data_IF_497512999724
#
_entry.id   IF_497512999724
#
_cell.length_a   1.000
_cell.length_b   1.000
_cell.length_c   1.000
_cell.angle_alpha   90.00
_cell.angle_beta   90.00
_cell.angle_gamma   90.00
#
_symmetry.space_group_name_H-M   'P 1'
#
loop_
_entity.id
_entity.type
_entity.pdbx_description
1 polymer ?
#
# COMPACT_ATOMS: atom_id res chain seq x y z
N UNK A 1 -3.56 -16.09 -6.26
CA UNK A 1 -2.60 -15.85 -5.47
C UNK A 1 -2.94 -14.96 -4.78
N UNK A 2 -2.29 -15.18 -3.40
CA UNK A 2 -2.52 -14.11 -1.94
C UNK A 2 -1.81 -13.67 -1.97
N UNK A 3 -2.01 -11.53 -2.09
CA UNK A 3 -0.91 -10.52 -1.36
C UNK A 3 -0.53 -11.05 0.27
N UNK A 4 0.78 -11.41 -0.09
CA UNK A 4 1.44 -11.49 1.62
C UNK A 4 2.59 -10.47 2.02
N UNK A 5 2.24 -9.65 2.72
CA UNK A 5 3.65 -9.16 3.85
C UNK A 5 3.72 -10.06 4.59
N UNK A 6 5.12 -10.29 4.87
CA UNK A 6 5.92 -10.38 6.16
C UNK A 6 5.72 -9.48 6.99
N UNK A 7 5.84 -9.93 8.42
CA UNK A 7 5.84 -8.81 9.74
C UNK A 7 6.48 -9.92 10.86
N UNK A 8 7.86 -9.17 10.57
CA UNK A 8 9.21 -9.90 11.43
C UNK A 8 9.71 -8.49 12.51
N UNK A 9 10.55 -9.50 13.68
CA UNK A 9 10.51 -8.44 14.48
C UNK A 9 10.77 -9.24 15.91
N UNK A 10 11.56 -8.73 16.68
CA UNK A 10 11.96 -9.37 17.96
C UNK A 10 10.67 -9.66 19.04
N UNK A 11 10.52 -10.69 19.70
CA UNK A 11 9.72 -10.83 20.86
C UNK A 11 9.09 -9.40 21.63
N UNK A 12 7.89 -8.84 21.48
CA UNK A 12 7.71 -7.89 22.17
C UNK A 12 8.20 -6.40 21.68
N UNK A 13 8.44 -6.45 20.42
CA UNK A 13 8.31 -5.22 19.12
C UNK A 13 6.68 -4.86 18.48
N UNK A 14 6.12 -5.22 19.28
CA UNK A 14 4.73 -4.72 18.70
C UNK A 14 3.91 -5.41 17.44
N UNK A 15 4.64 -5.94 16.71
CA UNK A 15 4.43 -6.72 15.55
C UNK A 15 2.31 -7.12 15.57
N UNK A 16 1.93 -7.87 16.62
CA UNK A 16 0.66 -7.85 16.56
C UNK A 16 -0.48 -6.99 16.65
N UNK A 17 -0.03 -6.14 17.62
CA UNK A 17 -0.75 -4.62 17.90
C UNK A 17 -0.77 -3.74 16.67
N UNK A 18 0.45 -3.98 15.95
CA UNK A 18 0.86 -3.27 14.55
C UNK A 18 -0.07 -3.93 13.54
N UNK A 19 -0.30 -5.09 13.29
CA UNK A 19 -1.41 -6.10 12.66
C UNK A 19 -2.71 -5.67 12.72
N UNK A 20 -3.31 -5.82 13.93
CA UNK A 20 -4.28 -5.43 14.61
C UNK A 20 -4.75 -4.37 13.62
N UNK A 21 -3.60 -3.15 13.73
CA UNK A 21 -4.05 -1.89 13.03
C UNK A 21 -3.90 -2.10 12.08
N UNK A 22 -3.40 -2.18 10.96
CA UNK A 22 -3.76 -2.57 9.77
C UNK A 22 -4.54 -3.67 9.59
N UNK A 23 -4.62 -4.51 9.95
CA UNK A 23 -6.20 -5.05 9.01
C UNK A 23 -7.46 -4.35 9.77
N UNK A 24 -7.50 -3.48 10.72
CA UNK A 24 -8.69 -2.76 10.80
C UNK A 24 -8.78 -1.29 9.69
N UNK A 25 -7.42 -0.86 9.66
CA UNK A 25 -7.69 0.23 8.32
C UNK A 25 -7.35 0.10 6.84
N UNK A 26 -6.79 -1.18 6.79
CA UNK A 26 -5.90 -1.46 5.14
C UNK A 26 -6.72 -2.98 4.71
N UNK A 27 -8.04 -3.64 5.70
CA UNK A 27 -8.30 -4.65 5.18
C UNK A 27 -7.73 -6.04 4.95
N UNK A 28 -6.37 -5.84 5.46
CA UNK A 28 -5.54 -6.98 5.73
C UNK A 28 -5.71 -7.81 6.45
N UNK A 29 -6.09 -8.96 6.61
CA UNK A 29 -5.98 -10.25 7.59
C UNK A 29 -4.47 -10.46 8.06
N UNK A 30 -4.58 -10.47 9.74
CA UNK A 30 -3.39 -10.69 10.53
C UNK A 30 -3.67 -12.58 10.60
N UNK A 31 -2.82 -12.81 9.86
CA UNK A 31 -2.09 -14.11 10.28
C UNK A 31 -1.07 -14.61 11.14
N UNK A 32 -0.91 -14.90 12.45
CA UNK A 32 -0.03 -14.89 13.25
C UNK A 32 0.21 -16.25 13.64
N UNK A 33 1.21 -16.75 12.70
CA UNK A 33 1.75 -18.02 13.06
C UNK A 33 2.40 -18.90 14.15
N UNK A 34 2.20 -17.97 15.32
CA UNK A 34 2.75 -18.38 16.33
C UNK A 34 1.21 -18.61 17.28
N UNK A 35 0.27 -17.87 17.21
CA UNK A 35 -1.64 -18.05 17.12
C UNK A 35 -2.08 -19.26 16.45
N UNK A 36 -1.96 -19.65 15.07
CA UNK A 36 -2.13 -20.67 14.55
C UNK A 36 -1.64 -21.85 15.20
N UNK A 37 -0.39 -21.67 15.33
CA UNK A 37 0.29 -23.03 16.63
C UNK A 37 -0.23 -23.20 17.91
N UNK A 38 -0.50 -22.23 18.31
CA UNK A 38 -1.59 -22.58 19.87
C UNK A 38 -2.86 -22.92 19.86
N UNK A 39 -3.44 -22.45 18.53
CA UNK A 39 -4.95 -22.55 18.02
C UNK A 39 -5.08 -24.57 17.65
N UNK A 40 -3.50 -25.07 17.25
CA UNK A 40 -3.82 -26.31 17.12
C UNK A 40 -3.07 -27.06 17.83
N UNK A 41 -2.54 -26.73 18.35
CA UNK A 41 -1.60 -27.22 19.88
C UNK A 41 -2.77 -27.50 21.10
N UNK A 42 -3.78 -26.94 21.37
CA UNK A 42 -5.07 -26.45 21.84
C UNK A 42 -6.10 -27.43 21.16
N UNK A 43 -6.56 -27.87 19.97
CA UNK A 43 -7.61 -28.17 19.36
C UNK A 43 -7.56 -29.67 19.89
N UNK A 44 -8.09 -30.35 20.12
CA UNK A 44 -8.52 -31.69 20.55
C UNK A 44 -8.72 -32.25 19.17
N UNK A 45 -7.95 -34.30 19.75
CA UNK A 45 -7.67 -34.21 18.73
C UNK A 45 -6.38 -34.18 17.60
N UNK A 46 -5.92 -33.13 17.92
CA UNK A 46 -4.79 -32.38 17.03
C UNK A 46 -3.54 -33.79 16.84
N UNK A 47 -3.11 -33.93 15.54
CA UNK A 47 -2.16 -35.25 15.32
C UNK A 47 -0.80 -34.18 15.86
N UNK A 48 -0.97 -32.65 15.27
CA UNK A 48 0.55 -32.19 16.13
C UNK A 48 0.53 -31.22 17.17
N UNK A 49 -0.38 -31.64 18.46
CA UNK A 49 -0.54 -30.97 19.65
C UNK A 49 0.23 -31.32 20.31
N UNK A 50 1.46 -32.16 20.88
CA UNK A 50 2.31 -32.44 21.71
C UNK A 50 3.72 -31.69 21.11
N UNK A 51 3.49 -32.04 19.93
CA UNK A 51 5.06 -31.59 19.09
C UNK A 51 4.94 -30.31 18.80
N UNK A 52 3.79 -29.64 18.95
CA UNK A 52 4.06 -28.13 18.82
C UNK A 52 3.86 -27.39 20.29
N UNK A 53 3.40 -28.38 21.62
CA UNK A 53 3.65 -27.80 23.07
C UNK A 53 5.15 -27.73 23.41
N UNK A 54 5.83 -29.15 22.81
CA UNK A 54 7.50 -29.21 23.07
C UNK A 54 7.81 -28.17 22.58
N UNK A 55 7.80 -27.36 21.48
CA UNK A 55 8.89 -26.45 20.45
C UNK A 55 8.42 -25.48 21.09
N UNK A 56 6.93 -25.11 21.19
CA UNK A 56 6.27 -23.75 22.36
C UNK A 56 7.27 -23.61 23.76
N UNK A 57 7.13 -24.62 24.64
CA UNK A 57 7.64 -24.85 25.88
C UNK A 57 9.48 -24.39 25.79
N UNK A 58 9.97 -24.72 24.75
CA UNK A 58 11.54 -24.76 24.65
C UNK A 58 12.11 -23.54 23.78
N UNK A 59 10.86 -23.08 23.13
CA UNK A 59 11.20 -21.86 22.26
C UNK A 59 12.13 -22.40 21.20
N UNK A 60 12.31 -23.30 20.92
CA UNK A 60 12.54 -23.98 19.18
C UNK A 60 11.11 -23.69 18.00
N UNK A 61 12.11 -23.95 17.11
CA UNK A 61 10.87 -23.15 15.73
C UNK A 61 10.46 -25.11 15.64
N UNK A 62 8.76 -24.97 15.36
CA UNK A 62 8.25 -25.96 14.53
C UNK A 62 8.60 -26.22 13.61
N UNK A 63 8.74 -27.81 13.05
CA UNK A 63 8.38 -28.08 11.72
C UNK A 63 7.71 -27.30 10.80
N UNK A 64 8.39 -26.52 8.97
CA UNK A 64 8.08 -26.01 8.77
C UNK A 64 6.84 -26.18 7.64
N UNK A 65 6.42 -27.56 7.30
CA UNK A 65 5.52 -28.26 6.62
C UNK A 65 4.36 -28.07 7.72
N UNK A 66 4.22 -27.95 9.12
CA UNK A 66 3.23 -27.70 9.51
C UNK A 66 2.62 -26.43 9.79
N UNK A 67 3.83 -25.14 10.04
CA UNK A 67 3.39 -23.83 10.23
C UNK A 67 3.05 -23.42 8.86
N UNK A 68 2.99 -24.05 7.36
CA UNK A 68 3.01 -23.49 5.72
C UNK A 68 1.51 -24.25 6.13
N UNK A 69 1.12 -25.48 6.18
CA UNK A 69 -0.13 -25.74 6.08
C UNK A 69 -1.43 -25.01 6.86
N UNK A 70 -0.96 -24.70 7.86
CA UNK A 70 -1.60 -23.65 8.96
C UNK A 70 -1.66 -22.53 8.63
N UNK A 71 -0.81 -21.78 7.55
CA UNK A 71 -1.25 -20.43 6.95
C UNK A 71 -2.00 -20.62 6.03
N UNK A 72 -1.46 -21.71 5.42
CA UNK A 72 -2.43 -21.99 3.89
C UNK A 72 -3.77 -22.36 3.81
N UNK A 73 -3.82 -23.01 5.24
CA UNK A 73 -5.49 -23.42 5.73
C UNK A 73 -6.61 -22.02 5.56
N UNK A 74 -5.89 -21.08 6.71
CA UNK A 74 -6.26 -19.69 7.67
C UNK A 74 -6.51 -18.67 5.92
N UNK A 75 -5.62 -18.93 5.02
CA UNK A 75 -5.80 -17.85 4.55
C UNK A 75 -6.60 -18.14 3.12
N UNK A 76 -7.15 -19.53 2.94
CA UNK A 76 -8.33 -20.48 2.24
C UNK A 76 -9.66 -19.86 2.75
N UNK A 77 -9.83 -19.87 4.15
CA UNK A 77 -10.70 -19.83 4.38
C UNK A 77 -11.29 -18.19 4.87
N UNK A 78 -10.09 -17.46 4.15
CA UNK A 78 -10.53 -15.42 3.99
C UNK A 78 -10.64 -14.87 2.44
N UNK A 79 -11.04 -16.11 1.62
CA UNK A 79 -10.34 -15.77 0.04
C UNK A 79 -10.70 -14.38 -0.31
N UNK A 80 -11.44 -13.32 0.12
CA UNK A 80 -12.14 -11.85 0.15
C UNK A 80 -10.84 -10.93 0.75
N UNK A 81 -9.95 -11.59 1.71
CA UNK A 81 -8.43 -10.95 1.72
C UNK A 81 -8.22 -9.79 0.87
N UNK A 82 -8.09 -8.53 1.50
CA UNK A 82 -7.14 -7.79 0.52
C UNK A 82 -5.63 -8.40 0.64
N UNK A 83 -5.18 -8.96 1.53
CA UNK A 83 -3.66 -9.11 1.41
C UNK A 83 -3.76 -9.95 3.04
N UNK A 84 -2.09 -10.76 2.64
CA UNK A 84 -2.28 -11.27 4.93
C UNK A 84 -1.23 -10.78 5.35
N UNK A 85 -0.92 -10.61 6.20
CA UNK A 85 0.28 -10.18 7.38
C UNK A 85 0.47 -11.56 7.97
N UNK A 86 1.44 -12.18 7.23
CA UNK A 86 2.26 -13.16 7.92
C UNK A 86 3.24 -12.30 8.74
N UNK A 87 2.40 -12.97 10.13
CA UNK A 87 3.25 -12.26 12.02
C UNK A 87 4.31 -13.57 12.57
N UNK A 88 5.21 -13.48 12.62
CA UNK A 88 6.52 -14.03 13.01
C UNK A 88 6.74 -15.52 12.62
N UNK A 89 6.87 -15.33 10.99
CA UNK A 89 7.40 -16.21 9.73
C UNK A 89 7.87 -15.20 8.51
N UNK A 90 9.19 -15.95 7.97
CA UNK A 90 10.11 -16.93 8.55
C UNK A 90 10.79 -16.54 9.66
N UNK A 91 11.19 -17.82 10.21
CA UNK A 91 12.34 -17.50 11.22
C UNK A 91 13.81 -17.70 11.45
N UNK A 92 14.17 -18.56 9.97
CA UNK A 92 14.91 -19.06 9.88
C UNK A 92 15.08 -19.72 8.42
N UNK A 93 16.46 -20.20 7.70
CA UNK A 93 16.30 -20.09 6.43
C UNK A 93 15.34 -21.47 6.11
N UNK A 94 15.53 -23.08 7.42
CA UNK A 94 14.41 -24.12 6.52
C UNK A 94 13.02 -23.10 6.70
N UNK A 95 12.84 -22.03 6.95
CA UNK A 95 11.41 -21.66 7.36
C UNK A 95 11.08 -21.36 5.60
N UNK A 96 12.27 -20.53 5.49
CA UNK A 96 11.87 -19.66 4.37
C UNK A 96 11.70 -20.55 2.62
N UNK A 97 12.73 -21.95 2.80
CA UNK A 97 13.40 -22.47 2.06
C UNK A 97 11.74 -23.73 2.07
N UNK A 98 11.14 -23.85 2.80
CA UNK A 98 10.03 -24.41 2.68
C UNK A 98 8.46 -23.77 2.15
N UNK A 99 8.74 -22.19 2.66
CA UNK A 99 8.16 -21.22 2.52
C UNK A 99 7.84 -21.21 1.12
N UNK A 100 8.66 -21.44 0.31
CA UNK A 100 9.26 -21.17 -1.10
C UNK A 100 8.74 -22.29 -2.00
N UNK A 101 9.00 -23.14 -1.25
CA UNK A 101 8.80 -24.84 -2.02
C UNK A 101 7.02 -24.86 -1.93
N UNK A 102 6.40 -24.77 -0.73
CA UNK A 102 5.36 -24.54 -0.71
C UNK A 102 3.70 -23.90 -0.79
N UNK A 103 4.69 -22.58 -1.01
CA UNK A 103 3.72 -21.25 -1.16
C UNK A 103 4.33 -20.41 -2.23
N UNK A 104 5.25 -20.85 -2.95
CA UNK A 104 5.50 -19.78 -3.99
C UNK A 104 4.45 -19.64 -5.09
N UNK A 105 4.17 -20.84 -5.31
CA UNK A 105 2.61 -21.06 -6.48
C UNK A 105 1.73 -20.17 -6.09
N UNK A 106 1.42 -19.77 -4.85
CA UNK A 106 -0.18 -19.57 -4.30
C UNK A 106 -0.18 -17.93 -3.45
N UNK A 107 0.90 -17.83 -3.52
CA UNK A 107 1.31 -16.45 -2.73
C UNK A 107 2.11 -15.18 -3.62
N UNK A 108 1.60 -13.81 -3.44
CA UNK A 108 2.74 -12.91 -3.86
C UNK A 108 3.46 -12.19 -2.64
N UNK A 109 4.41 -12.42 -2.73
CA UNK A 109 5.05 -11.72 -1.67
C UNK A 109 5.25 -9.95 -2.10
N UNK A 110 4.33 -9.10 -1.14
CA UNK A 110 4.93 -7.54 -1.28
C UNK A 110 6.45 -6.82 -1.26
N UNK A 111 6.09 -7.03 0.37
CA UNK A 111 7.54 -7.02 0.80
C UNK A 111 7.71 -7.26 2.57
N UNK A 112 8.47 -6.96 3.49
CA UNK A 112 8.91 -7.62 4.64
C UNK A 112 9.05 -6.53 5.83
N UNK A 113 7.31 -6.32 6.46
CA UNK A 113 7.69 -5.24 7.57
C UNK A 113 8.39 -5.58 8.81
N UNK A 114 9.66 -4.83 8.77
CA UNK A 114 10.21 -5.31 9.95
C UNK A 114 10.69 -3.81 11.03
N UNK A 115 9.68 -4.83 12.39
CA UNK A 115 9.74 -3.90 13.31
C UNK A 115 11.02 -4.25 14.19
N UNK A 116 11.97 -3.12 14.82
CA UNK A 116 12.93 -2.93 15.57
C UNK A 116 12.54 -2.59 16.89
N UNK A 117 13.36 -3.18 17.83
CA UNK A 117 12.88 -2.70 19.48
C UNK A 117 13.75 -3.43 20.30
N UNK A 118 14.80 -2.43 21.20
CA UNK A 118 15.29 -2.66 22.15
C UNK A 118 15.39 -4.02 22.99
N UNK A 119 16.54 -4.30 22.87
CA UNK A 119 16.16 -5.78 24.14
C UNK A 119 15.50 -5.58 25.55
N UNK A 120 15.65 -4.08 25.99
CA UNK A 120 15.39 -3.56 27.72
C UNK A 120 13.82 -3.79 27.04
N UNK A 121 13.53 -2.79 25.85
CA UNK A 121 11.97 -2.51 25.81
C UNK A 121 11.08 -3.92 25.21
N UNK A 122 11.99 -4.92 24.83
CA UNK A 122 11.47 -6.25 24.28
C UNK A 122 10.81 -6.73 25.74
N UNK A 123 11.98 -6.75 26.31
CA UNK A 123 11.62 -7.71 28.01
C UNK A 123 10.57 -7.18 28.79
N UNK A 124 10.54 -5.67 29.09
CA UNK A 124 9.72 -4.92 29.32
C UNK A 124 8.61 -5.19 29.39
N UNK A 125 8.20 -5.31 27.76
CA UNK A 125 7.10 -5.14 27.30
C UNK A 125 6.45 -6.67 26.94
N UNK A 126 7.09 -7.59 26.75
CA UNK A 126 6.83 -9.04 27.50
C UNK A 126 6.36 -9.16 28.89
N UNK A 127 7.30 -8.61 29.40
CA UNK A 127 6.56 -9.10 30.85
C UNK A 127 5.50 -8.56 31.23
N UNK A 128 5.73 -7.10 31.15
CA UNK A 128 3.90 -6.01 31.28
C UNK A 128 2.77 -6.37 30.72
N UNK A 129 2.76 -7.53 29.55
CA UNK A 129 1.68 -8.29 29.11
C UNK A 129 0.89 -9.04 30.00
N UNK A 130 1.62 -9.68 31.13
CA UNK A 130 1.19 -10.40 31.89
C UNK A 130 1.08 -11.87 31.71
N UNK A 131 0.46 -13.36 32.27
CA UNK A 131 0.20 -14.61 31.53
C UNK A 131 -0.51 -14.38 30.32
N UNK A 132 -0.79 -13.83 29.60
CA UNK A 132 -1.74 -13.69 28.28
C UNK A 132 -0.94 -15.24 27.98
N UNK A 133 -0.05 -15.67 27.50
CA UNK A 133 0.24 -16.77 27.04
C UNK A 133 1.61 -17.79 28.27
N UNK A 134 0.99 -19.18 28.37
CA UNK A 134 1.35 -19.97 29.21
C UNK A 134 3.01 -20.10 28.82
N UNK A 135 3.47 -19.34 27.99
CA UNK A 135 4.92 -19.43 27.97
C UNK A 135 5.78 -18.29 28.44
N UNK A 136 5.02 -16.99 28.55
CA UNK A 136 5.09 -15.46 29.39
C UNK A 136 6.23 -15.56 30.79
N UNK A 137 7.10 -16.16 30.95
CA UNK A 137 7.97 -16.73 31.96
C UNK A 137 9.41 -16.26 31.21
N UNK A 138 10.11 -15.54 31.90
CA UNK A 138 11.43 -14.72 31.82
C UNK A 138 12.14 -15.32 31.16
N UNK A 139 12.39 -17.24 31.93
CA UNK A 139 13.10 -18.15 30.89
C UNK A 139 13.03 -18.17 29.84
N UNK A 140 11.54 -18.62 28.94
CA UNK A 140 11.01 -18.80 27.96
C UNK A 140 11.37 -17.21 26.97
N UNK A 141 11.35 -16.45 27.39
CA UNK A 141 11.40 -15.33 26.92
C UNK A 141 12.71 -14.87 26.58
N UNK A 142 13.87 -15.06 27.35
CA UNK A 142 15.41 -15.05 27.03
C UNK A 142 15.40 -16.05 25.92
N UNK A 143 15.11 -17.34 25.89
CA UNK A 143 15.31 -18.40 24.58
C UNK A 143 14.50 -17.82 23.36
N UNK A 144 13.71 -17.11 23.49
CA UNK A 144 12.93 -16.60 22.20
C UNK A 144 13.51 -15.51 21.68
N UNK A 145 14.34 -14.41 22.69
CA UNK A 145 15.07 -13.50 22.06
C UNK A 145 15.97 -14.01 21.45
N UNK A 146 16.72 -14.74 21.76
CA UNK A 146 18.16 -15.49 21.73
C UNK A 146 17.73 -16.30 20.28
N UNK A 147 17.18 -17.09 20.01
CA UNK A 147 16.92 -17.95 18.65
C UNK A 147 16.56 -16.67 17.80
N UNK A 148 15.56 -15.59 17.71
CA UNK A 148 15.31 -14.29 17.05
C UNK A 148 17.17 -13.81 16.85
N UNK A 149 18.12 -13.70 17.64
CA UNK A 149 19.05 -12.78 17.36
C UNK A 149 19.79 -14.13 16.45
N UNK A 150 20.15 -15.09 16.67
CA UNK A 150 20.99 -16.02 16.16
C UNK A 150 20.54 -16.61 14.71
N UNK A 151 19.14 -16.80 14.80
CA UNK A 151 18.52 -17.90 13.06
C UNK A 151 17.97 -16.32 12.20
N UNK A 152 17.19 -15.51 13.19
CA UNK A 152 15.85 -14.98 11.99
C UNK A 152 16.53 -13.49 11.60
N UNK A 153 18.10 -13.33 12.10
CA UNK A 153 19.02 -11.99 11.37
C UNK A 153 19.29 -12.12 10.24
N UNK A 154 19.34 -13.68 9.70
CA UNK A 154 19.81 -14.03 8.48
C UNK A 154 19.02 -13.84 7.46
N UNK A 155 17.63 -14.08 7.59
CA UNK A 155 16.28 -13.77 6.77
C UNK A 155 16.39 -12.29 6.97
N UNK A 156 16.42 -11.35 7.60
CA UNK A 156 16.47 -10.10 7.43
C UNK A 156 17.62 -9.65 6.62
N UNK A 157 18.76 -10.33 6.76
CA UNK A 157 19.54 -9.69 5.88
C UNK A 157 19.27 -10.53 4.56
N UNK A 158 18.85 -11.60 3.85
CA UNK A 158 18.64 -11.99 2.78
C UNK A 158 17.21 -11.30 2.20
N UNK A 159 16.12 -10.80 3.06
CA UNK A 159 15.37 -9.64 2.39
C UNK A 159 15.65 -8.16 2.26
N UNK A 160 16.76 -7.48 3.08
CA UNK A 160 17.67 -6.56 2.96
C UNK A 160 17.89 -6.71 1.58
N UNK A 161 19.12 -7.50 0.75
CA UNK A 161 19.89 -7.38 0.21
C UNK A 161 18.78 -7.72 -1.17
N UNK A 162 17.80 -8.26 -1.30
CA UNK A 162 16.14 -8.14 -2.05
C UNK A 162 15.90 -6.85 -2.20
N UNK A 163 16.32 -5.88 -1.01
CA UNK A 163 15.22 -4.56 -1.52
C UNK A 163 13.48 -4.81 -0.75
N UNK A 164 13.61 -5.73 0.08
CA UNK A 164 12.21 -6.02 0.01
C UNK A 164 12.01 -5.60 2.16
N UNK A 165 13.14 -5.18 2.32
CA UNK A 165 12.84 -4.95 3.91
C UNK A 165 11.92 -3.18 3.89
N UNK A 166 10.94 -3.14 4.55
CA UNK A 166 10.65 -1.96 5.34
C UNK A 166 10.57 -1.53 6.94
N UNK A 167 11.86 -1.00 7.07
CA UNK A 167 12.29 -1.51 8.49
C UNK A 167 11.85 0.26 8.99
N UNK A 168 10.99 -0.30 10.55
CA UNK A 168 10.49 0.80 11.43
C UNK A 168 10.92 0.32 12.71
N UNK A 169 11.25 1.39 13.61
CA UNK A 169 11.68 1.54 14.57
C UNK A 169 10.24 1.76 15.57
N UNK A 170 9.86 0.32 16.83
CA UNK A 170 9.06 0.48 17.31
C UNK A 170 9.37 1.08 18.99
N UNK A 171 9.86 2.77 18.89
CA UNK A 171 10.11 3.48 19.80
C UNK A 171 8.64 4.33 19.40
N UNK A 172 8.38 4.78 20.65
CA UNK A 172 6.93 5.58 21.30
C UNK A 172 5.81 4.49 21.91
N UNK A 173 4.71 5.22 21.59
CA UNK A 173 3.17 4.56 22.05
C UNK A 173 2.75 3.58 20.72
N UNK A 174 1.70 3.10 20.47
CA UNK A 174 1.22 2.42 19.63
C UNK A 174 0.70 2.96 18.52
N UNK A 175 0.23 4.15 18.17
CA UNK A 175 -0.36 5.31 17.42
C UNK A 175 0.91 5.44 16.35
N UNK A 176 2.14 6.14 17.36
CA UNK A 176 3.03 6.67 16.77
C UNK A 176 3.83 5.57 16.17
N UNK A 177 3.96 4.52 16.11
CA UNK A 177 4.34 3.33 15.85
C UNK A 177 3.70 2.90 14.58
N UNK A 178 2.43 2.91 14.46
CA UNK A 178 1.81 2.78 13.58
C UNK A 178 1.52 4.07 12.45
N UNK A 179 1.48 5.26 13.22
CA UNK A 179 1.78 6.59 11.61
C UNK A 179 2.97 5.66 11.01
N UNK A 180 4.28 5.19 11.68
CA UNK A 180 5.57 5.05 11.39
C UNK A 180 5.07 4.15 10.05
N UNK A 181 4.37 2.87 10.42
CA UNK A 181 3.91 1.51 9.69
C UNK A 181 2.90 2.44 8.62
N UNK A 182 2.24 3.32 8.85
CA UNK A 182 0.99 4.28 8.04
C UNK A 182 2.08 4.46 6.73
N UNK A 183 3.69 4.84 6.95
CA UNK A 183 4.28 5.57 5.70
C UNK A 183 4.57 4.76 4.57
N UNK A 184 3.95 3.51 4.33
CA UNK A 184 3.95 2.75 3.32
C UNK A 184 2.83 3.53 1.91
N UNK A 185 3.87 3.33 0.98
CA UNK A 185 3.07 3.21 0.05
C UNK A 185 2.02 4.44 -0.74
N UNK A 186 2.12 5.64 -0.67
CA UNK A 186 1.00 6.70 -1.05
C UNK A 186 0.61 6.09 -2.60
N UNK A 187 0.04 4.79 -2.31
CA UNK A 187 -0.63 4.93 -4.13
C UNK A 187 -1.69 5.76 -4.12
N UNK A 188 -1.70 6.55 -4.72
CA UNK A 188 -3.14 7.34 -5.34
C UNK A 188 -3.76 6.50 -6.40
N UNK A 189 -4.09 5.27 -5.98
CA UNK A 189 -4.80 4.69 -6.90
C UNK A 189 -6.44 4.56 -7.19
N UNK A 190 -6.69 5.13 -8.05
CA UNK A 190 -8.35 5.23 -8.45
C UNK A 190 -8.78 3.56 -8.47
N UNK A 191 -10.19 3.52 -7.74
CA UNK A 191 -10.74 2.19 -7.83
C UNK A 191 -10.80 2.00 -9.25
N UNK A 192 -10.66 0.20 -9.32
CA UNK A 192 -10.74 -0.59 -10.39
C UNK A 192 -11.73 -0.14 -11.35
N UNK A 193 -11.55 0.38 -12.79
CA UNK A 193 -12.50 0.72 -13.59
C UNK A 193 -12.70 1.99 -13.64
N UNK A 194 -12.37 3.04 -12.48
CA UNK A 194 -11.25 4.28 -12.25
C UNK A 194 -10.70 4.91 -13.25
N UNK A 195 -10.88 6.31 -13.97
CA UNK A 195 -9.77 6.57 -14.38
C UNK A 195 -9.57 8.06 -13.83
N UNK A 196 -8.20 8.95 -13.72
CA UNK A 196 -8.09 9.87 -13.37
C UNK A 196 -8.37 11.16 -13.98
N UNK A 197 -9.50 12.10 -13.80
CA UNK A 197 -10.42 13.22 -14.51
C UNK A 197 -9.82 14.66 -13.80
N UNK A 198 -9.26 14.89 -12.78
CA UNK A 198 -8.51 15.73 -12.47
C UNK A 198 -7.31 15.97 -11.36
N UNK A 199 -5.76 16.28 -11.85
CA UNK A 199 -5.12 16.41 -10.61
C UNK A 199 -4.74 17.78 -10.53
N UNK A 200 -4.55 17.84 -8.82
CA UNK A 200 -4.30 19.03 -8.67
C UNK A 200 -3.35 19.05 -7.58
N UNK A 201 -2.41 20.22 -7.07
CA UNK A 201 -1.70 20.59 -6.17
C UNK A 201 -1.85 21.53 -5.47
N UNK A 202 -1.87 21.73 -4.47
CA UNK A 202 -2.46 22.80 -3.32
C UNK A 202 -1.92 23.12 -2.46
N UNK A 203 -1.41 24.39 -2.16
CA UNK A 203 -0.17 25.21 -1.14
C UNK A 203 -0.88 24.43 0.13
N UNK A 204 0.29 24.74 0.88
CA UNK A 204 0.12 24.86 2.58
C UNK A 204 -0.18 25.94 2.95
N UNK A 205 -1.36 26.19 4.20
CA UNK A 205 -1.60 27.22 4.39
C UNK A 205 -0.24 27.96 5.35
N UNK A 206 0.48 27.15 5.13
CA UNK A 206 1.92 28.00 5.76
C UNK A 206 2.91 28.58 5.09
N UNK A 207 2.11 28.06 4.07
CA UNK A 207 2.79 28.92 2.80
C UNK A 207 4.53 27.61 2.33
N UNK A 208 4.68 27.26 3.34
CA UNK A 208 5.83 26.19 3.59
C UNK A 208 5.93 24.58 2.82
N UNK A 209 6.70 24.64 1.68
CA UNK A 209 7.09 22.90 0.96
C UNK A 209 6.01 23.44 -0.17
N UNK A 210 6.46 22.09 -0.80
CA UNK A 210 5.66 21.86 -2.60
C UNK A 210 3.98 22.15 -2.41
N UNK A 211 3.21 21.97 -1.14
CA UNK A 211 2.17 21.58 -0.89
C UNK A 211 1.93 20.61 -1.25
N UNK A 212 0.29 19.86 -1.23
CA UNK A 212 -0.61 17.98 -1.44
C UNK A 212 -0.44 18.26 -2.75
N UNK A 213 -0.50 17.06 -3.20
CA UNK A 213 -1.21 16.59 -4.10
C UNK A 213 -2.62 15.53 -4.28
N UNK A 214 -3.24 15.87 -5.34
CA UNK A 214 -4.23 15.44 -5.06
C UNK A 214 -5.17 14.91 -6.68
N UNK A 215 -5.77 13.94 -6.56
CA UNK A 215 -6.34 13.20 -7.89
C UNK A 215 -7.92 13.16 -7.39
N UNK A 216 -8.61 13.47 -8.74
CA UNK A 216 -10.16 12.83 -9.10
C UNK A 216 -10.24 11.88 -9.61
N UNK A 217 -11.23 10.99 -9.47
CA UNK A 217 -11.31 9.86 -10.15
C UNK A 217 -12.89 10.07 -11.01
N UNK A 218 -12.96 9.30 -11.99
CA UNK A 218 -14.15 9.05 -12.38
C UNK A 218 -14.39 7.48 -12.65
N UNK A 219 -15.08 6.99 -12.78
CA UNK A 219 -15.95 5.31 -13.38
C UNK A 219 -15.77 5.35 -14.68
N UNK A 220 -15.27 4.30 -15.38
CA UNK A 220 -14.69 4.34 -17.14
C UNK A 220 -15.18 3.39 -17.23
N UNK A 221 -15.10 2.33 -16.78
CA UNK A 221 -15.46 1.00 -17.00
C UNK A 221 -16.55 0.29 -15.83
N UNK A 222 -17.68 -0.48 -16.13
CA UNK A 222 -18.19 -0.93 -15.34
C UNK A 222 -17.82 -2.76 -15.12
N UNK A 223 -17.28 -2.94 -15.94
CA UNK A 223 -16.79 -4.38 -15.77
C UNK A 223 -15.65 -4.54 -15.10
N UNK A 224 -15.32 -3.84 -13.61
CA UNK A 224 -14.36 -4.23 -13.59
C UNK A 224 -13.44 -5.61 -13.50
N UNK A 225 -13.81 -6.39 -13.46
CA UNK A 225 -13.74 -8.23 -13.68
C UNK A 225 -12.39 -7.99 -14.96
N UNK A 226 -12.74 -7.66 -15.82
CA UNK A 226 -12.07 -7.59 -17.15
C UNK A 226 -10.99 -6.60 -17.07
N UNK A 227 -10.79 -5.67 -16.07
CA UNK A 227 -9.47 -4.77 -16.10
C UNK A 227 -8.24 -5.33 -15.24
N UNK A 228 -7.25 -5.11 -16.40
CA UNK A 228 -5.78 -5.39 -15.81
C UNK A 228 -4.94 -4.15 -15.65
N UNK A 229 -3.98 -4.32 -14.39
CA UNK A 229 -3.39 -3.25 -14.15
C UNK A 229 -1.83 -3.41 -13.50
N UNK A 230 -1.28 -2.54 -14.39
CA UNK A 230 0.48 -2.45 -14.41
C UNK A 230 0.82 -1.15 -13.92
N UNK A 231 2.06 -1.48 -13.50
CA UNK A 231 3.04 -0.18 -13.35
C UNK A 231 4.25 -0.19 -14.34
N UNK A 232 5.14 0.82 -13.89
CA UNK A 232 5.91 1.06 -15.29
C UNK A 232 7.25 -0.03 -14.23
N UNK A 233 7.68 -0.33 -15.49
CA UNK A 233 8.67 -1.40 -15.12
C UNK A 233 9.84 -0.82 -14.68
N UNK A 234 10.11 0.61 -15.54
CA UNK A 234 11.09 1.43 -15.16
C UNK A 234 10.69 2.63 -13.95
N UNK A 235 11.81 2.51 -13.14
CA UNK A 235 11.52 4.21 -12.70
C UNK A 235 11.11 5.22 -13.20
N UNK A 236 10.83 6.20 -12.88
CA UNK A 236 10.34 7.89 -13.95
C UNK A 236 11.77 8.60 -13.65
N UNK A 237 12.02 9.06 -15.17
CA UNK A 237 13.36 9.41 -14.96
C UNK A 237 13.63 11.00 -14.82
N UNK A 238 12.22 11.61 -15.32
CA UNK A 238 11.52 13.27 -15.54
C UNK A 238 12.55 13.69 -16.19
N UNK A 239 12.87 13.14 -17.56
CA UNK A 239 14.22 13.71 -18.81
C UNK A 239 13.25 14.51 -20.14
N UNK A 240 11.99 14.34 -19.57
CA UNK A 240 10.65 14.69 -21.03
C UNK A 240 10.13 13.97 -21.79
N UNK A 241 10.91 13.03 -21.48
CA UNK A 241 9.80 11.66 -22.35
C UNK A 241 8.84 11.58 -21.65
N UNK A 242 7.97 10.84 -22.18
CA UNK A 242 6.46 10.04 -21.96
C UNK A 242 6.57 9.33 -21.20
N UNK A 243 6.34 8.86 -19.98
CA UNK A 243 5.97 8.10 -19.04
C UNK A 243 4.91 7.91 -18.42
N UNK A 244 4.59 6.67 -18.87
CA UNK A 244 3.09 6.22 -18.42
C UNK A 244 2.85 5.26 -19.45
N UNK A 245 1.46 5.14 -19.93
CA UNK A 245 0.04 4.44 -20.35
C UNK A 245 0.69 4.03 -21.46
N UNK A 246 0.36 3.20 -22.34
CA UNK A 246 0.96 2.65 -24.06
C UNK A 246 -0.65 1.85 -24.09
N UNK A 247 -0.46 2.17 -25.53
CA UNK A 247 -1.76 1.30 -26.24
C UNK A 247 -2.69 1.72 -25.65
N UNK A 248 -4.04 0.78 -25.47
CA UNK A 248 -4.79 1.38 -24.76
C UNK A 248 -5.06 1.31 -23.37
N UNK A 249 -4.38 1.54 -22.92
CA UNK A 249 -4.01 1.84 -21.39
C UNK A 249 -4.30 3.20 -21.22
N UNK A 250 -4.84 3.22 -19.61
CA UNK A 250 -5.13 4.72 -19.43
C UNK A 250 -4.57 4.72 -17.98
N UNK A 251 -4.81 6.39 -17.83
CA UNK A 251 -3.74 6.51 -15.99
C UNK A 251 -4.82 6.33 -15.15
N UNK A 252 -4.74 5.73 -14.00
CA UNK A 252 -5.63 4.81 -12.93
C UNK A 252 -4.66 6.03 -11.64
N UNK A 253 -3.92 6.17 -11.96
CA UNK A 253 -3.45 6.65 -10.46
C UNK A 253 -1.46 6.37 -10.13
N UNK A 254 -1.38 7.00 -9.29
CA UNK A 254 -0.04 7.02 -8.87
C UNK A 254 0.36 6.24 -7.61
N UNK A 255 1.40 5.65 -8.16
CA UNK A 255 2.38 5.27 -6.96
C UNK A 255 3.13 5.65 -6.09
N UNK A 256 3.36 5.70 -5.07
CA UNK A 256 4.22 7.16 -4.46
C UNK A 256 5.43 6.69 -3.40
N UNK A 257 6.63 6.90 -4.10
CA UNK A 257 7.57 7.21 -3.14
C UNK A 257 8.09 8.57 -3.06
N UNK A 258 8.18 8.18 -1.62
CA UNK A 258 9.17 9.37 -0.48
C UNK A 258 10.05 9.05 -0.90
N UNK A 259 11.44 10.15 -1.44
CA UNK A 259 12.27 9.70 -1.28
C UNK A 259 13.30 10.82 -0.22
N UNK A 260 14.22 9.98 1.03
CA UNK A 260 14.55 10.33 1.97
C UNK A 260 13.74 10.97 2.61
N UNK A 261 13.88 11.42 4.13
CA UNK A 261 12.92 12.00 5.40
C UNK A 261 12.76 13.13 5.55
N UNK A 262 14.02 13.84 4.60
CA UNK A 262 14.40 14.90 4.85
C UNK A 262 14.14 16.19 3.87
N UNK A 263 14.11 15.38 2.18
CA UNK A 263 13.52 16.19 1.13
C UNK A 263 12.83 16.44 0.98
N UNK A 264 11.59 15.96 1.04
CA UNK A 264 10.27 16.28 0.91
C UNK A 264 9.55 15.66 -0.69
N UNK A 265 10.70 15.37 -1.30
CA UNK A 265 10.19 15.21 -2.35
C UNK A 265 9.53 13.64 -2.89
N UNK A 266 8.79 13.76 -3.71
CA UNK A 266 7.57 12.57 -3.61
C UNK A 266 7.80 12.07 -5.51
N UNK A 267 8.18 11.30 -5.63
CA UNK A 267 8.14 10.00 -6.78
C UNK A 267 6.94 9.89 -7.03
N UNK A 268 6.63 10.34 -7.98
CA UNK A 268 4.83 9.42 -8.48
C UNK A 268 5.32 8.40 -9.73
N UNK A 269 5.06 7.51 -9.24
CA UNK A 269 5.05 6.39 -10.66
C UNK A 269 4.01 6.04 -11.28
N UNK A 270 3.55 6.41 -12.29
CA UNK A 270 2.36 6.00 -13.63
C UNK A 270 1.66 4.36 -13.37
N UNK A 271 0.14 4.62 -12.85
CA UNK A 271 -0.57 3.18 -12.60
C UNK A 271 -1.29 3.33 -13.39
N UNK A 272 -1.11 2.42 -14.49
CA UNK A 272 -1.63 2.10 -16.00
C UNK A 272 -2.57 0.96 -16.06
N UNK A 273 -4.14 0.87 -16.62
CA UNK A 273 -4.82 0.11 -16.79
C UNK A 273 -5.05 -0.57 -17.87
N UNK A 274 -5.68 -1.47 -18.57
CA UNK A 274 -6.19 -1.57 -19.89
C UNK A 274 -7.90 -2.22 -19.53
N UNK A 275 -8.93 -2.11 -20.28
CA UNK A 275 -9.56 -2.87 -20.58
C UNK A 275 -10.16 -3.01 -21.68
N UNK A 276 -10.80 -4.02 -22.38
CA UNK A 276 -11.17 -5.07 -23.63
C UNK A 276 -12.79 -3.66 -23.93
N UNK A 277 -13.19 -3.15 -22.53
CA UNK A 277 -14.30 -2.47 -22.93
C UNK A 277 -13.99 -0.92 -23.42
N UNK A 278 -12.49 -0.80 -23.30
CA UNK A 278 -12.14 0.72 -23.04
C UNK A 278 -11.25 0.72 -24.61
N UNK A 279 -11.24 1.87 -25.81
CA UNK A 279 -10.51 2.12 -26.50
C UNK A 279 -10.01 3.73 -26.44
N UNK A 280 -8.60 3.89 -26.71
CA UNK A 280 -8.24 5.01 -26.54
C UNK A 280 -7.78 5.56 -28.18
N UNK A 281 -8.71 7.10 -28.54
CA UNK A 281 -8.26 7.21 -29.56
C UNK A 281 -6.22 7.92 -29.99
N UNK A 282 -5.58 7.34 -30.15
CA UNK A 282 -3.50 7.85 -30.08
C UNK A 282 -3.42 8.83 -31.01
N UNK A 283 -4.39 8.96 -32.23
CA UNK A 283 -4.52 10.29 -32.79
C UNK A 283 -4.93 11.82 -32.24
N UNK A 284 -5.40 11.61 -31.26
CA UNK A 284 -6.52 12.73 -30.55
C UNK A 284 -5.45 12.81 -29.30
N UNK A 285 -4.53 12.47 -29.14
CA UNK A 285 -3.18 12.39 -28.26
C UNK A 285 -2.71 14.13 -28.25
N UNK A 286 -2.78 14.87 -27.25
CA UNK A 286 -2.14 16.16 -27.45
C UNK A 286 -1.43 16.10 -25.57
N UNK A 287 -0.11 16.99 -25.47
CA UNK A 287 0.52 17.29 -24.34
C UNK A 287 0.07 18.48 -23.57
N UNK A 288 -0.53 18.53 -22.64
CA UNK A 288 -0.79 19.72 -22.00
C UNK A 288 0.28 19.82 -20.61
N UNK A 289 0.78 21.05 -20.72
CA UNK A 289 1.66 21.77 -18.93
C UNK A 289 0.60 21.96 -18.16
N UNK A 290 0.30 21.66 -17.34
CA UNK A 290 -0.81 21.57 -16.23
C UNK A 290 -0.12 22.40 -15.09
N UNK A 291 1.37 22.94 -14.85
CA UNK A 291 2.09 23.19 -13.75
C UNK A 291 2.69 24.76 -14.00
N UNK A 292 3.28 25.91 -13.43
CA UNK A 292 3.62 26.69 -13.03
C UNK A 292 4.80 26.63 -12.14
N UNK A 293 6.36 26.86 -12.13
CA UNK A 293 7.26 26.66 -11.10
C UNK A 293 6.80 26.96 -9.22
N UNK A 294 6.77 26.63 -8.23
CA UNK A 294 6.41 26.61 -7.28
C UNK A 294 5.24 26.96 -6.82
N UNK A 295 4.40 27.08 -7.77
CA UNK A 295 2.43 27.50 -8.03
C UNK A 295 1.90 26.24 -7.54
N UNK A 296 0.52 26.17 -7.01
CA UNK A 296 -0.25 25.65 -6.93
C UNK A 296 -1.22 25.42 -8.51
N UNK A 297 -1.73 24.73 -8.74
CA UNK A 297 -2.66 24.46 -9.89
C UNK A 297 -3.35 23.01 -9.94
N UNK A 298 -4.81 23.48 -10.74
CA UNK A 298 -5.76 22.37 -10.76
C UNK A 298 -5.96 22.01 -12.26
N UNK A 299 -5.68 21.27 -12.71
CA UNK A 299 -6.32 20.63 -14.20
C UNK A 299 -7.10 19.55 -14.07
N UNK A 300 -8.21 19.61 -15.11
CA UNK A 300 -9.31 19.01 -14.99
C UNK A 300 -10.01 18.48 -16.17
N UNK A 301 -9.89 17.51 -16.86
CA UNK A 301 -10.79 17.19 -17.85
C UNK A 301 -12.36 17.21 -17.62
N UNK A 302 -12.43 18.01 -18.34
CA UNK A 302 -14.49 18.53 -17.97
C UNK A 302 -15.14 17.63 -18.82
N UNK A 303 -14.50 16.96 -19.79
CA UNK A 303 -15.37 15.58 -19.72
C UNK A 303 -14.99 14.40 -19.92
N UNK A 304 -16.10 13.53 -20.00
CA UNK A 304 -15.69 12.20 -19.24
C UNK A 304 -15.43 11.09 -20.72
N UNK A 305 -15.42 12.07 -21.80
CA UNK A 305 -14.59 11.11 -23.27
C UNK A 305 -12.96 11.57 -23.46
N UNK A 306 -12.61 12.21 -22.37
CA UNK A 306 -10.92 11.86 -22.11
C UNK A 306 -10.14 11.14 -21.61
N UNK A 307 -9.18 10.89 -20.74
CA UNK A 307 -8.00 10.35 -20.37
C UNK A 307 -7.19 11.12 -20.23
N UNK A 308 -6.00 10.92 -18.73
CA UNK A 308 -4.80 11.18 -18.90
C UNK A 308 -4.19 9.81 -18.98
N UNK A 309 -3.02 9.98 -19.78
CA UNK A 309 -2.61 8.65 -20.73
C UNK A 309 -0.77 8.28 -19.97
N UNK A 310 -0.61 9.97 -19.99
CA UNK A 310 1.05 9.77 -19.28
C UNK A 310 1.69 11.01 -18.62
N UNK A 311 3.00 11.37 -18.31
CA UNK A 311 2.91 12.54 -17.77
C UNK A 311 4.60 12.32 -18.62
N UNK A 312 5.16 13.54 -19.29
CA UNK A 312 6.51 14.14 -19.50
C UNK A 312 6.96 15.09 -18.01
N UNK A 313 7.78 14.96 -17.25
CA UNK A 313 8.17 15.79 -16.32
C UNK A 313 9.71 16.39 -16.61
N UNK A 314 10.59 17.30 -16.41
CA UNK A 314 11.44 18.32 -16.49
C UNK A 314 11.76 18.42 -14.97
N UNK A 315 12.74 18.35 -14.49
CA UNK A 315 13.39 19.00 -13.70
C UNK A 315 14.03 20.54 -13.50
N UNK A 316 13.74 20.96 -12.72
CA UNK A 316 13.98 22.79 -12.29
C UNK A 316 14.68 22.85 -11.85
N UNK A 317 16.23 23.66 -11.47
CA UNK A 317 17.36 23.86 -10.52
C UNK A 317 17.82 25.18 -10.52
N UNK A 318 17.76 25.83 -9.47
CA UNK A 318 18.19 27.26 -9.56
C UNK A 318 19.49 26.82 -10.12
N UNK A 319 20.17 28.20 -10.70
CA UNK A 319 21.33 28.55 -11.50
C UNK A 319 21.99 28.94 -10.45
N UNK A 320 22.06 29.35 -9.31
CA UNK A 320 22.89 29.73 -8.40
C UNK A 320 23.61 28.78 -7.79
N UNK A 321 23.40 27.26 -7.41
CA UNK A 321 23.39 26.65 -6.77
C UNK A 321 23.17 25.33 -7.42
N UNK A 322 22.33 24.62 -8.12
CA UNK A 322 21.78 23.56 -8.94
C UNK A 322 20.93 22.88 -7.84
N UNK A 323 20.59 23.49 -6.63
CA UNK A 323 19.26 23.03 -5.84
C UNK A 323 17.84 22.41 -6.64
N UNK A 324 17.31 21.48 -6.68
CA UNK A 324 16.49 21.46 -7.35
C UNK A 324 15.30 22.57 -7.14
N UNK A 325 14.61 23.08 -7.87
CA UNK A 325 13.75 23.75 -7.51
C UNK A 325 12.49 23.55 -8.05
N UNK A 326 11.69 22.69 -8.27
CA UNK A 326 10.33 22.58 -8.98
C UNK A 326 10.74 21.50 -9.85
N UNK A 327 9.29 20.34 -10.44
CA UNK A 327 9.35 19.76 -11.77
C UNK A 327 7.85 20.59 -12.34
N UNK A 328 8.46 20.85 -13.66
CA UNK A 328 7.49 20.89 -14.73
C UNK A 328 7.25 19.44 -15.16
N UNK A 329 5.33 19.59 -15.41
CA UNK A 329 4.78 18.70 -15.60
C UNK A 329 3.92 18.50 -17.15
N UNK A 330 3.95 17.94 -17.99
CA UNK A 330 2.99 18.11 -18.79
C UNK A 330 2.17 16.64 -18.82
N UNK A 331 0.83 16.73 -18.98
CA UNK A 331 -0.04 15.54 -19.20
C UNK A 331 -0.23 15.02 -20.62
N UNK A 332 0.05 13.72 -20.76
CA UNK A 332 -0.32 13.62 -22.52
C UNK A 332 -2.17 13.17 -22.17
N UNK A 333 -3.24 13.55 -22.85
CA UNK A 333 -4.52 13.91 -22.93
C UNK A 333 -4.74 12.91 -24.24
N UNK A 334 -5.66 12.10 -24.27
CA UNK A 334 -6.60 11.46 -25.42
C UNK A 334 -8.13 11.15 -25.30
N UNK A 335 -8.89 11.13 -26.17
CA UNK A 335 -9.96 10.91 -26.07
C UNK A 335 -10.18 9.55 -26.00
N UNK A 336 -10.91 8.82 -25.38
CA UNK A 336 -11.36 7.49 -25.00
C UNK A 336 -13.06 7.28 -25.40
N UNK A 337 -12.78 6.25 -25.50
CA UNK A 337 -14.33 5.71 -25.74
C UNK A 337 -14.35 4.35 -24.69
N UNK A 338 -15.89 4.59 -23.92
CA UNK A 338 -16.14 2.98 -23.11
C UNK A 338 -17.45 2.36 -23.60
N UNK A 339 -17.38 1.22 -23.66
CA UNK A 339 -19.11 0.67 -24.27
C UNK A 339 -19.73 0.65 -23.15
N UNK A 340 -19.31 0.33 -21.92
CA UNK A 340 -19.84 0.44 -20.51
C UNK A 340 -20.44 1.34 -19.65
N UNK A 341 -19.52 2.85 -19.63
CA UNK A 341 -20.05 3.72 -18.99
C UNK A 341 -21.21 3.97 -18.80
N UNK A 342 -21.63 4.53 -20.56
CA UNK A 342 -22.49 5.64 -20.67
C UNK A 342 -24.08 4.61 -20.93
N UNK A 343 -24.05 3.39 -21.24
CA UNK A 343 -25.10 2.47 -21.74
C UNK A 343 -25.91 2.14 -20.21
N UNK A 344 -25.59 2.47 -19.06
CA UNK A 344 -26.27 1.98 -18.17
C UNK A 344 -27.13 2.95 -17.04
N UNK A 345 -26.83 4.10 -17.05
CA UNK A 345 -27.77 5.74 -17.02
C UNK A 345 -29.32 5.91 -17.50
N UNK A 346 -29.82 6.56 -17.02
CA UNK A 346 -31.25 7.68 -17.30
C UNK A 346 -31.31 8.30 -17.92
N UNK A 347 -29.69 9.02 -17.55
CA UNK A 347 -29.68 10.21 -18.15
C UNK A 347 -28.75 11.01 -18.75
N UNK A 348 -28.15 11.93 -19.20
CA UNK A 348 -27.11 12.88 -19.72
C UNK A 348 -26.17 13.52 -18.57
N UNK A 349 -24.94 13.31 -18.68
CA UNK A 349 -23.71 13.22 -17.51
C UNK A 349 -23.77 14.97 -17.88
N UNK A 350 -23.37 15.72 -19.05
CA UNK A 350 -23.67 16.74 -19.07
C UNK A 350 -24.61 17.93 -18.53
N UNK A 351 -25.94 17.43 -18.55
CA UNK A 351 -27.08 17.64 -17.99
C UNK A 351 -26.99 17.74 -16.47
N UNK A 352 -25.77 17.03 -15.49
CA UNK A 352 -26.28 17.33 -14.45
C UNK A 352 -24.99 18.57 -13.84
N UNK A 353 -25.48 18.46 -12.48
CA UNK A 353 -25.22 19.59 -11.55
C UNK A 353 -23.38 18.82 -11.13
N UNK A 354 -22.45 19.79 -10.85
CA UNK A 354 -21.57 19.25 -10.51
C UNK A 354 -21.24 18.23 -9.20
N UNK A 355 -20.63 18.05 -9.17
CA UNK A 355 -20.22 16.76 -7.94
C UNK A 355 -19.89 17.98 -6.60
N UNK A 356 -20.67 18.27 -5.86
CA UNK A 356 -19.92 18.84 -4.40
C UNK A 356 -19.49 17.59 -3.48
N UNK A 357 -18.73 17.29 -3.77
CA UNK A 357 -17.98 16.43 -2.83
C UNK A 357 -17.19 17.11 -1.92
N UNK A 358 -17.57 17.21 0.00
CA UNK A 358 -16.95 17.70 0.72
C UNK A 358 -16.63 16.22 1.46
N UNK A 359 -14.77 15.84 1.16
CA UNK A 359 -14.25 15.29 1.61
C UNK A 359 -13.60 14.98 3.18
N UNK A 360 -13.53 14.36 3.90
CA UNK A 360 -12.63 14.46 5.42
C UNK A 360 -11.27 15.20 5.48
N UNK A 361 -11.00 15.50 6.79
CA UNK A 361 -9.72 16.12 7.46
C UNK A 361 -9.53 17.01 6.38
N UNK A 362 -10.05 18.54 6.16
CA UNK A 362 -9.01 19.98 5.37
C UNK A 362 -7.60 19.84 5.83
N UNK A 363 -7.25 19.26 6.80
CA UNK A 363 -5.63 19.61 7.60
C UNK A 363 -5.82 18.49 8.43
N UNK A 364 -3.94 17.78 7.79
CA UNK A 364 -3.42 17.24 9.13
C UNK A 364 -2.75 18.01 10.38
N UNK A 365 -2.60 16.71 11.15
CA UNK A 365 -1.29 17.40 12.42
C UNK A 365 -0.43 18.45 12.20
N UNK A 366 -0.60 19.49 12.61
CA UNK A 366 0.27 20.55 12.27
C UNK A 366 0.25 21.20 11.31
N UNK A 367 -1.23 21.55 10.92
CA UNK A 367 -2.30 22.20 9.65
C UNK A 367 -1.11 22.06 7.75
N UNK A 368 -0.41 20.62 7.79
CA UNK A 368 -0.26 20.43 6.46
C UNK A 368 -1.42 20.27 5.65
N UNK A 369 -1.62 20.09 4.92
CA UNK A 369 -2.72 19.82 3.55
C UNK A 369 -2.77 18.31 3.40
N UNK A 370 -3.46 17.39 3.27
CA UNK A 370 -3.27 15.64 2.82
C UNK A 370 -3.16 15.42 1.83
N UNK A 371 -2.00 14.45 1.32
CA UNK A 371 -2.27 14.00 0.00
C UNK A 371 -3.71 13.51 -0.05
N UNK A 372 -4.39 13.45 -1.56
CA UNK A 372 -5.97 12.81 -1.70
C UNK A 372 -6.04 12.52 -3.04
N UNK A 373 -6.79 11.06 -2.23
CA UNK A 373 -7.66 10.34 -3.86
C UNK A 373 -9.33 10.87 -3.66
N UNK A 374 -10.27 11.30 -4.67
CA UNK A 374 -11.38 11.64 -4.76
C UNK A 374 -12.39 10.68 -5.71
N UNK A 375 -13.06 9.60 -5.54
CA UNK A 375 -13.79 8.73 -6.26
C UNK A 375 -15.13 9.73 -6.68
N UNK A 376 -15.72 10.31 -7.87
CA UNK A 376 -16.32 10.53 -8.53
C UNK A 376 -17.62 9.53 -8.52
N UNK A 377 -18.47 8.93 -7.98
CA UNK A 377 -19.31 8.13 -8.73
C UNK A 377 -20.69 8.90 -8.99
N UNK A 378 -21.34 8.67 -9.87
CA UNK A 378 -22.84 9.08 -10.62
C UNK A 378 -23.33 7.72 -9.90
N UNK A 379 -24.60 8.34 -9.86
CA UNK A 379 -25.89 7.49 -9.31
C UNK A 379 -26.55 6.80 -10.80
N UNK A 380 -26.72 5.28 -11.60
CA UNK A 380 -27.60 5.38 -12.11
C UNK A 380 -28.50 5.78 -13.02
N UNK A 381 -29.76 5.61 -11.49
CA UNK A 381 -31.34 6.08 -11.65
C UNK A 381 -31.45 7.78 -11.54
N UNK A 382 -30.00 8.39 -10.89
CA UNK A 382 -30.60 9.92 -10.52
C UNK A 382 -29.43 10.81 -11.00
N UNK A 383 -29.37 11.99 -10.89
CA UNK A 383 -28.76 13.11 -11.73
C UNK A 383 -27.62 13.42 -9.99
N UNK A 384 -27.30 12.44 -9.88
CA UNK A 384 -26.48 12.57 -8.27
C UNK A 384 -25.35 11.81 -7.99
N UNK A 385 -24.85 12.08 -7.44
CA UNK A 385 -23.18 11.70 -7.17
C UNK A 385 -22.67 11.06 -6.09
N UNK A 386 -22.18 9.83 -5.64
CA UNK A 386 -21.34 9.73 -4.16
C UNK A 386 -20.46 9.63 -4.25
N UNK A 387 -19.53 10.40 -3.62
CA UNK A 387 -18.15 10.99 -3.39
C UNK A 387 -17.33 9.95 -2.23
N UNK A 388 -16.37 8.90 -2.47
CA UNK A 388 -15.90 8.38 -1.66
C UNK A 388 -14.24 8.74 -2.02
N UNK A 389 -13.44 9.01 -0.50
CA UNK A 389 -12.08 9.52 -0.58
C UNK A 389 -11.09 8.94 0.15
N UNK A 390 -9.62 8.84 -0.14
CA UNK A 390 -8.89 8.22 0.57
C UNK A 390 -7.64 9.52 1.01
N UNK A 391 -7.04 9.44 1.84
CA UNK A 391 -6.38 10.49 2.57
C UNK A 391 -4.93 10.39 3.46
N UNK A 392 -3.64 10.66 2.95
CA UNK A 392 -3.09 10.20 3.79
C UNK A 392 -2.31 11.96 4.10
N UNK A 393 -2.06 12.29 5.33
CA UNK A 393 -1.22 13.14 5.88
C UNK A 393 0.20 13.11 5.65
N UNK A 394 1.26 13.85 4.70
CA UNK A 394 2.34 13.80 4.49
C UNK A 394 3.15 15.10 5.04
#
# INVERSE_FOLDING_TARGET
>A
MFNVVFVLGPPGSGKGTQCAKIQENFGYVHLSAGDLLREERNRQGSKYGELIETHIKNGTIVPVEITCALLKNAMLQKPDAKGFLVDGFPRNQDNLDGWNKEMADHVNLQFVLYLTCSKEMCLQRCLSRGQGRSDDNEESLKKRIDTYNNQTMEIIEHFTKANLIRKIESVGNVDEIFDKVKIFDFSLQCKKGYHITAIKRVASPYKKGPGSFQVECQLLDTETQKISCEKLTTAPQCNGQLEGCSGNQFLTGFHGYSLTNDSNVVLLDPICCTSPNVKIDSISCSSERINSVGKPFSHKLEMSDFSYRGLQCWHQYKSSDNTLLDIVVKLEVCSIQSSTFNSKRSWKLESCPPCKCSCGIQYCSGGKVPVKILHKHFLPNECSCNCQCAYKCI
#
